data_IF_431437158064
#
_entry.id   IF_431437158064
#
_cell.length_a   1.000
_cell.length_b   1.000
_cell.length_c   1.000
_cell.angle_alpha   90.00
_cell.angle_beta   90.00
_cell.angle_gamma   90.00
#
_symmetry.space_group_name_H-M   'P 1'
#
loop_
_entity.id
_entity.type
_entity.pdbx_description
1 polymer ?
#
# COMPACT_ATOMS: atom_id res chain seq x y z
N UNK A 1 -14.76 11.17 21.10
CA UNK A 1 -13.57 10.88 20.60
C UNK A 1 -13.90 10.57 18.94
N UNK A 2 -13.34 11.29 18.28
CA UNK A 2 -13.70 10.48 16.78
C UNK A 2 -12.01 9.84 16.57
N UNK A 3 -12.50 8.55 16.20
CA UNK A 3 -11.89 7.40 16.03
C UNK A 3 -11.27 7.81 14.35
N UNK A 4 -9.86 8.58 14.67
CA UNK A 4 -8.61 8.95 13.38
C UNK A 4 -9.03 7.30 12.47
N UNK A 5 -9.47 7.25 11.73
CA UNK A 5 -9.76 5.88 10.66
C UNK A 5 -8.56 6.27 9.73
N UNK A 6 -7.34 6.67 9.65
CA UNK A 6 -6.27 6.51 9.40
C UNK A 6 -5.89 5.34 7.86
N UNK A 7 -7.42 4.57 7.50
CA UNK A 7 -7.16 3.41 6.74
C UNK A 7 -7.69 3.84 5.72
N UNK A 8 -7.16 3.09 4.75
CA UNK A 8 -8.11 3.29 3.11
C UNK A 8 -7.74 2.01 2.58
N UNK A 9 -9.25 1.53 2.37
CA UNK A 9 -8.67 0.76 1.82
C UNK A 9 -9.65 0.39 0.25
N UNK A 10 -8.70 -0.13 -0.81
CA UNK A 10 -9.60 -0.01 -2.39
C UNK A 10 -9.32 -1.27 -2.95
N UNK A 11 -10.17 -1.33 -4.09
CA UNK A 11 -9.76 -2.61 -4.83
C UNK A 11 -9.15 -1.62 -5.81
N UNK A 12 -7.96 -2.09 -6.68
CA UNK A 12 -6.88 -1.69 -7.52
C UNK A 12 -6.99 -2.58 -8.86
N UNK A 13 -7.42 -2.04 -9.74
CA UNK A 13 -6.76 -3.25 -10.67
C UNK A 13 -5.64 -3.49 -11.31
N UNK A 14 -5.38 -4.68 -12.12
CA UNK A 14 -4.25 -5.12 -11.95
C UNK A 14 -3.44 -4.44 -12.82
N UNK A 15 -3.67 -3.68 -13.62
CA UNK A 15 -3.02 -2.85 -14.83
C UNK A 15 -2.11 -1.46 -13.97
N UNK A 16 -3.10 -1.43 -12.78
CA UNK A 16 -2.15 0.01 -11.92
C UNK A 16 -1.56 -0.69 -11.09
N UNK A 17 -1.19 -1.73 -10.67
CA UNK A 17 -0.14 -2.40 -9.70
C UNK A 17 1.38 -1.65 -10.34
N UNK A 18 1.67 -1.83 -11.33
CA UNK A 18 3.04 -1.50 -11.56
C UNK A 18 3.36 -0.30 -11.23
N UNK A 19 2.32 0.53 -12.05
CA UNK A 19 2.23 1.97 -11.78
C UNK A 19 2.28 2.43 -10.09
N UNK A 20 1.12 1.69 -9.53
CA UNK A 20 1.62 2.00 -7.88
C UNK A 20 2.77 1.70 -7.20
N UNK A 21 3.70 0.52 -7.77
CA UNK A 21 4.67 0.29 -7.08
C UNK A 21 6.01 1.07 -7.95
N UNK A 22 5.61 1.86 -9.07
CA UNK A 22 6.82 2.96 -9.95
C UNK A 22 6.85 4.40 -8.74
N UNK A 23 5.42 4.48 -8.71
CA UNK A 23 4.74 5.78 -8.32
C UNK A 23 5.68 5.54 -6.70
N UNK A 24 5.55 4.54 -5.87
CA UNK A 24 5.79 4.65 -4.44
C UNK A 24 7.63 4.26 -4.37
N UNK A 25 8.19 3.80 -5.85
CA UNK A 25 9.69 3.64 -5.51
C UNK A 25 10.26 5.42 -6.09
N UNK A 26 9.99 6.02 -7.05
CA UNK A 26 10.16 7.59 -7.03
C UNK A 26 9.92 8.30 -5.56
N UNK A 27 9.14 7.80 -5.08
CA UNK A 27 9.10 8.60 -3.95
C UNK A 27 10.05 8.03 -2.37
N UNK A 28 10.70 7.60 -3.25
CA UNK A 28 11.51 6.47 -1.85
C UNK A 28 11.07 5.76 -0.99
N UNK A 29 10.09 5.00 -1.13
CA UNK A 29 9.06 4.43 0.13
C UNK A 29 9.94 2.83 0.24
N UNK A 30 10.23 1.84 0.93
CA UNK A 30 10.80 0.86 1.51
C UNK A 30 9.72 -0.27 1.22
N UNK A 31 10.37 -1.06 0.29
CA UNK A 31 9.61 -2.38 -0.11
C UNK A 31 10.15 -3.66 0.94
N UNK A 32 9.27 -4.52 0.93
CA UNK A 32 9.26 -6.03 1.70
C UNK A 32 8.24 -6.44 1.33
N UNK A 33 8.45 -8.24 1.57
CA UNK A 33 7.50 -9.05 0.81
C UNK A 33 6.91 -9.39 2.11
N UNK A 34 5.68 -9.41 1.78
CA UNK A 34 4.48 -10.19 2.40
C UNK A 34 3.71 -11.21 2.19
N UNK A 35 3.54 -12.12 2.89
CA UNK A 35 2.53 -13.32 2.39
C UNK A 35 1.32 -13.50 1.59
N UNK A 36 0.82 -13.54 0.66
CA UNK A 36 -0.29 -13.02 -0.08
C UNK A 36 -0.28 -11.79 -0.47
N UNK A 37 0.80 -11.00 -0.70
CA UNK A 37 0.89 -9.46 -0.54
C UNK A 37 1.62 -9.52 -2.29
N UNK A 38 1.13 -8.75 -3.65
CA UNK A 38 2.55 -8.28 -4.32
C UNK A 38 3.65 -7.34 -3.55
N UNK A 39 3.39 -6.46 -3.30
CA UNK A 39 3.94 -6.11 -2.03
C UNK A 39 3.49 -5.34 -0.80
N UNK A 40 4.72 -5.02 -0.09
CA UNK A 40 4.03 -3.85 1.32
C UNK A 40 5.13 -2.87 1.07
N UNK A 41 4.39 -1.44 0.62
CA UNK A 41 5.71 -0.36 0.82
C UNK A 41 5.46 0.49 2.35
N UNK A 42 6.56 0.91 2.61
CA UNK A 42 6.25 1.42 4.08
C UNK A 42 7.42 3.12 3.92
N UNK A 43 6.67 4.01 4.67
CA UNK A 43 7.52 5.15 4.91
C UNK A 43 6.85 5.77 5.71
N UNK A 44 7.88 6.00 6.66
CA UNK A 44 7.01 6.69 8.45
C UNK A 44 6.37 6.19 9.13
N UNK A 45 5.48 6.56 8.44
CA UNK A 45 4.47 5.89 10.08
C UNK A 45 3.08 5.23 8.71
N UNK A 46 3.10 5.54 7.08
CA UNK A 46 2.30 4.99 6.66
C UNK A 46 2.64 3.71 5.93
N UNK A 47 2.14 3.27 6.28
CA UNK A 47 2.23 1.31 5.51
C UNK A 47 1.21 1.43 4.44
N UNK A 48 1.80 1.02 2.96
CA UNK A 48 0.88 0.42 1.90
C UNK A 48 0.71 -0.46 1.41
N UNK A 49 -0.01 -1.57 1.47
CA UNK A 49 0.09 -3.16 1.32
C UNK A 49 -1.26 -3.64 0.09
N UNK A 50 -0.30 -4.23 -1.00
CA UNK A 50 -0.94 -4.25 -2.11
C UNK A 50 -1.10 -6.07 -2.12
N UNK A 51 -2.33 -6.26 -1.77
CA UNK A 51 -2.29 -8.10 -2.19
C UNK A 51 -2.61 -8.33 -3.20
N UNK A 52 -2.36 -9.40 -3.18
CA UNK A 52 -2.23 -10.69 -4.82
C UNK A 52 -4.07 -10.47 -5.34
N UNK A 53 -4.79 -10.46 -4.25
CA UNK A 53 -6.79 -10.26 -4.65
C UNK A 53 -6.62 -8.30 -5.61
N UNK A 54 -5.92 -8.04 -5.38
CA UNK A 54 -5.89 -6.71 -5.82
C UNK A 54 -6.13 -5.54 -4.78
N UNK A 55 -6.46 -5.99 -3.68
CA UNK A 55 -7.01 -5.25 -2.42
C UNK A 55 -5.52 -4.49 -1.92
N UNK A 56 -5.98 -2.86 -1.80
CA UNK A 56 -5.09 -1.92 -1.63
C UNK A 56 -5.60 -1.56 -0.49
N UNK A 57 -4.06 -1.38 0.78
CA UNK A 57 -4.98 -0.97 1.80
C UNK A 57 -3.54 0.15 2.03
N UNK A 58 -3.83 1.27 2.73
CA UNK A 58 -2.98 2.65 3.30
C UNK A 58 -3.35 2.76 4.65
N UNK A 59 -2.53 2.52 5.43
CA UNK A 59 -2.51 2.82 7.24
C UNK A 59 -1.65 3.83 7.37
N UNK A 60 -1.77 5.13 7.73
CA UNK A 60 -1.33 6.07 8.62
C UNK A 60 -1.48 6.24 9.84
N UNK A 61 -0.33 6.26 10.74
CA UNK A 61 -0.35 6.98 11.82
C UNK A 61 -1.15 8.55 12.14
#
# INVERSE_FOLDING_TARGET
MPENKNCIVKLLPAELHDVLRDALEARCWDFSELPYAKFKAVKNKTNAVLYNSGKLVIQGA
#
